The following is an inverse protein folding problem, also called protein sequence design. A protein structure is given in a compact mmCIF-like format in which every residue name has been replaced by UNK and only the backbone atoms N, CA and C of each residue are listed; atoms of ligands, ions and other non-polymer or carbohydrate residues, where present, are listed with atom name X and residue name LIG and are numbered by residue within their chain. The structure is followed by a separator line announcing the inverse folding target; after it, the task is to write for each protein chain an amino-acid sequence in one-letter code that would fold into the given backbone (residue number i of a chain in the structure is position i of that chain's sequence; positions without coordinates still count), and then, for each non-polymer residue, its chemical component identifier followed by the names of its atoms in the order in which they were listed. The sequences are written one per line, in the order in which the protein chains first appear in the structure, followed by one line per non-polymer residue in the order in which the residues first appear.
data_IF_068112108426
#
_entry.id   IF_068112108426
#
_cell.length_a   1.000
_cell.length_b   1.000
_cell.length_c   1.000
_cell.angle_alpha   90.00
_cell.angle_beta   90.00
_cell.angle_gamma   90.00
#
_symmetry.space_group_name_H-M   'P 1'
#
loop_
_entity.id
_entity.type
_entity.pdbx_description
1 polymer ?
#
# COMPACT_ATOMS: atom_id res chain seq x y z
N UNK A 1 -2.61 -20.89 -32.03
CA UNK A 1 -2.33 -21.38 -30.58
C UNK A 1 -2.42 -19.40 -29.93
N UNK A 2 -3.43 -19.08 -29.62
CA UNK A 2 -3.09 -17.72 -28.76
C UNK A 2 -2.58 -17.69 -27.46
N UNK A 3 -1.60 -16.70 -27.57
CA UNK A 3 -0.64 -16.28 -26.45
C UNK A 3 -1.29 -16.54 -24.95
N UNK A 4 -1.99 -16.27 -24.90
CA UNK A 4 -3.08 -16.41 -23.62
C UNK A 4 -3.92 -17.43 -23.34
N UNK A 5 -4.04 -18.20 -24.31
CA UNK A 5 -4.47 -19.84 -23.89
C UNK A 5 -2.63 -20.61 -23.21
N UNK A 6 -2.23 -20.25 -23.70
CA UNK A 6 -0.82 -20.63 -23.58
C UNK A 6 -0.55 -20.27 -22.02
N UNK A 7 -0.74 -19.05 -21.58
CA UNK A 7 -0.52 -18.30 -20.30
C UNK A 7 -0.94 -18.24 -19.03
N UNK A 8 -2.25 -19.26 -19.32
CA UNK A 8 -2.97 -19.17 -18.07
C UNK A 8 -3.14 -17.89 -17.04
N UNK A 9 -3.22 -18.51 -16.03
CA UNK A 9 -2.94 -17.27 -15.02
C UNK A 9 -2.36 -16.36 -14.63
N UNK A 10 -1.04 -16.42 -15.18
CA UNK A 10 -0.30 -15.56 -15.62
C UNK A 10 -0.43 -14.22 -16.23
N UNK A 11 -1.39 -14.53 -17.03
CA UNK A 11 -1.96 -13.26 -18.05
C UNK A 11 -2.02 -12.04 -17.61
N UNK A 12 -2.62 -12.53 -15.98
CA UNK A 12 -2.99 -10.90 -15.76
C UNK A 12 -1.97 -10.53 -14.66
N UNK A 13 -1.10 -10.72 -14.00
CA UNK A 13 -0.24 -10.09 -13.50
C UNK A 13 0.81 -9.32 -15.17
N UNK A 14 0.73 -9.97 -16.12
CA UNK A 14 1.54 -9.60 -17.27
C UNK A 14 0.61 -8.26 -17.68
N UNK A 15 -0.54 -8.63 -17.75
CA UNK A 15 -1.21 -7.16 -17.70
C UNK A 15 -0.71 -6.17 -17.14
N UNK A 16 -0.94 -6.57 -16.07
CA UNK A 16 -0.55 -5.32 -14.69
C UNK A 16 0.78 -4.97 -15.06
N UNK A 17 1.81 -5.37 -14.88
CA UNK A 17 3.30 -5.18 -15.60
C UNK A 17 3.39 -4.36 -16.76
N UNK A 18 2.44 -4.80 -18.04
CA UNK A 18 2.20 -3.77 -19.42
C UNK A 18 1.91 -2.84 -18.51
N UNK A 19 0.73 -2.71 -17.88
CA UNK A 19 0.26 -1.33 -17.99
C UNK A 19 0.85 -0.45 -17.17
N UNK A 20 1.84 -1.02 -16.13
CA UNK A 20 2.48 -0.05 -15.30
C UNK A 20 4.08 0.21 -16.09
N UNK A 21 4.18 -0.06 -17.11
CA UNK A 21 5.23 -0.08 -17.86
C UNK A 21 4.77 1.16 -18.95
N UNK A 22 3.28 1.12 -19.62
CA UNK A 22 2.65 2.56 -20.20
C UNK A 22 2.37 3.71 -19.04
N UNK A 23 2.32 3.07 -18.07
CA UNK A 23 2.13 4.06 -16.98
C UNK A 23 2.72 4.48 -15.83
N UNK A 24 4.08 5.01 -15.73
CA UNK A 24 4.76 5.37 -15.44
C UNK A 24 4.65 5.78 -13.63
N UNK A 25 3.51 6.42 -13.74
CA UNK A 25 3.13 7.26 -12.55
C UNK A 25 2.06 6.14 -11.73
N UNK A 26 1.66 4.93 -12.09
CA UNK A 26 1.10 4.13 -11.89
C UNK A 26 1.31 3.71 -10.56
N UNK A 27 0.88 4.11 -9.79
CA UNK A 27 0.78 3.59 -7.88
C UNK A 27 -0.01 2.46 -7.41
N UNK A 28 1.22 1.29 -6.80
CA UNK A 28 0.20 0.05 -6.51
C UNK A 28 -0.65 0.27 -5.62
N UNK A 29 -1.78 0.12 -5.52
CA UNK A 29 -2.93 -0.18 -4.18
C UNK A 29 -2.56 -0.10 -3.19
N UNK A 30 -1.95 -2.13 -3.37
CA UNK A 30 -1.40 -2.12 -1.72
C UNK A 30 -0.24 -1.13 -1.07
N UNK A 31 0.60 -0.80 -2.28
CA UNK A 31 1.25 0.08 -1.29
C UNK A 31 0.98 0.96 -0.43
N UNK A 32 0.23 1.85 -1.80
CA UNK A 32 -0.83 2.95 -1.06
C UNK A 32 -1.13 2.88 0.13
N UNK A 33 -2.21 1.97 0.44
CA UNK A 33 -2.86 1.31 1.84
C UNK A 33 -1.88 1.56 3.12
N UNK A 34 -1.05 1.20 1.96
CA UNK A 34 0.43 0.72 3.55
C UNK A 34 0.90 2.42 3.81
N UNK A 35 1.33 3.07 3.27
CA UNK A 35 1.64 4.69 3.03
C UNK A 35 0.10 5.21 4.13
N UNK A 36 -0.86 5.06 3.40
CA UNK A 36 -2.21 5.67 3.85
C UNK A 36 -2.09 5.28 5.76
N UNK A 37 -2.24 3.89 5.76
CA UNK A 37 -2.32 3.10 7.12
C UNK A 37 -1.15 3.58 8.31
N UNK A 38 0.19 3.65 7.19
CA UNK A 38 1.39 4.34 8.19
C UNK A 38 0.93 5.43 9.13
N UNK A 39 0.46 6.49 8.10
CA UNK A 39 0.60 8.19 8.35
C UNK A 39 -0.49 7.65 9.22
N UNK A 40 -1.77 7.53 9.10
CA UNK A 40 -2.70 7.04 9.54
C UNK A 40 -2.42 7.01 11.54
N UNK A 41 -1.53 6.00 11.34
CA UNK A 41 -1.61 4.75 12.53
C UNK A 41 -0.71 5.70 13.35
N UNK A 42 0.15 6.71 12.59
CA UNK A 42 1.34 7.51 13.71
C UNK A 42 0.32 8.65 14.71
N UNK A 43 -0.81 8.90 13.96
CA UNK A 43 -1.45 9.89 15.07
C UNK A 43 -2.19 9.29 15.84
N UNK A 44 -2.35 7.63 15.43
CA UNK A 44 -3.06 7.25 17.38
C UNK A 44 -2.34 6.11 17.90
N UNK A 45 -0.69 6.21 17.66
CA UNK A 45 0.07 5.19 18.80
C UNK A 45 -0.12 6.29 19.29
N UNK A 46 -0.35 5.98 20.68
CA UNK A 46 0.06 6.83 22.44
C UNK A 46 1.17 5.81 23.31
N UNK A 47 2.12 5.24 22.87
CA UNK A 47 3.19 5.07 23.74
C UNK A 47 3.73 5.56 24.77
N UNK A 48 4.09 5.23 25.75
CA UNK A 48 4.73 5.47 26.88
C UNK A 48 6.03 5.83 26.59
N UNK A 49 6.48 7.16 26.87
CA UNK A 49 7.84 7.08 26.43
C UNK A 49 9.17 6.17 27.25
N UNK A 50 9.93 5.46 26.90
CA UNK A 50 11.13 4.63 26.79
C UNK A 50 12.31 5.01 26.19
N UNK A 51 13.14 4.35 26.62
CA UNK A 51 14.60 3.97 25.95
C UNK A 51 14.54 3.45 24.77
N UNK A 52 15.53 3.56 24.09
CA UNK A 52 15.42 2.76 22.70
C UNK A 52 15.85 1.18 23.06
N UNK A 53 15.28 0.10 22.42
CA UNK A 53 15.16 -1.23 22.67
C UNK A 53 16.68 -1.80 22.35
N UNK A 54 17.34 -2.35 23.15
CA UNK A 54 18.50 -3.31 22.95
C UNK A 54 18.70 -4.96 23.26
N UNK A 55 19.14 -5.49 22.02
CA UNK A 55 19.09 -6.78 21.91
C UNK A 55 20.36 -7.46 21.82
N UNK A 56 21.37 -8.31 22.43
CA UNK A 56 22.33 -8.61 22.36
C UNK A 56 22.67 -9.78 21.15
N UNK A 57 23.17 -9.44 20.05
CA UNK A 57 24.16 -10.19 18.94
C UNK A 57 23.23 -10.54 17.87
N UNK A 58 24.17 -11.03 16.73
CA UNK A 58 23.47 -11.16 15.32
C UNK A 58 22.24 -11.33 15.18
N UNK A 59 21.30 -10.42 14.10
CA UNK A 59 20.24 -10.69 13.39
C UNK A 59 19.44 -9.19 14.08
N UNK A 60 17.91 -10.01 13.57
CA UNK A 60 17.02 -8.89 13.76
C UNK A 60 16.06 -9.58 14.88
N UNK A 61 15.87 -8.75 15.32
CA UNK A 61 14.75 -8.89 16.69
C UNK A 61 13.68 -8.20 16.92
N UNK A 62 12.33 -8.93 17.13
CA UNK A 62 11.34 -7.73 17.89
C UNK A 62 10.83 -8.45 18.85
N UNK A 63 9.85 -7.71 19.36
CA UNK A 63 8.84 -8.20 20.75
C UNK A 63 7.68 -7.68 20.25
N UNK A 64 6.86 -8.71 20.51
CA UNK A 64 4.99 -8.49 20.25
C UNK A 64 4.95 -7.82 21.37
N UNK A 65 4.73 -6.11 20.73
CA UNK A 65 4.08 -4.76 21.14
C UNK A 65 3.11 -4.91 21.21
N UNK A 66 1.93 -4.80 22.60
CA UNK A 66 0.62 -4.52 22.69
C UNK A 66 0.02 -3.61 22.74
N UNK A 67 -0.23 -2.87 21.79
CA UNK A 67 -0.95 -1.50 21.31
C UNK A 67 -1.98 -2.20 20.60
N UNK A 68 -2.91 -0.82 20.40
CA UNK A 68 -3.92 -1.19 19.92
C UNK A 68 -3.48 -0.70 18.34
N UNK A 69 -3.73 -1.85 17.58
CA UNK A 69 -3.44 -1.60 15.78
C UNK A 69 -4.52 -0.99 15.14
N UNK A 70 -4.46 0.22 14.44
CA UNK A 70 -5.83 0.54 13.70
C UNK A 70 -5.98 -0.52 12.84
N UNK A 71 -5.05 -1.02 12.07
CA UNK A 71 -5.62 -1.53 10.84
C UNK A 71 -4.36 -3.04 10.45
N UNK A 72 -3.25 -2.97 10.24
CA UNK A 72 -2.85 -3.96 9.75
C UNK A 72 -1.46 -4.36 10.12
N UNK A 73 -1.60 -4.96 11.13
CA UNK A 73 -0.33 -5.04 12.35
C UNK A 73 1.29 -5.82 11.41
N UNK A 74 0.79 -5.99 10.64
CA UNK A 74 2.24 -6.83 9.77
C UNK A 74 2.93 -6.11 9.34
N UNK A 75 2.40 -4.55 8.71
CA UNK A 75 3.35 -4.11 7.15
C UNK A 75 4.57 -3.27 8.27
N UNK A 76 3.95 -2.91 9.88
CA UNK A 76 5.64 -1.92 10.59
C UNK A 76 5.76 -2.55 11.72
N UNK A 77 7.32 -3.11 11.04
CA UNK A 77 8.04 -3.96 12.71
C UNK A 77 8.91 -3.12 13.12
N UNK A 78 8.67 -3.10 14.69
CA UNK A 78 9.67 -2.43 15.31
C UNK A 78 10.59 -3.13 15.56
N UNK A 79 12.22 -2.76 15.33
CA UNK A 79 13.17 -4.13 15.63
C UNK A 79 14.61 -3.77 16.07
N UNK A 80 15.19 -4.09 16.80
CA UNK A 80 16.98 -4.52 16.65
C UNK A 80 17.40 -4.70 15.28
N UNK A 81 17.86 -4.14 14.61
CA UNK A 81 18.39 -4.55 13.31
C UNK A 81 20.04 -4.43 13.52
N UNK A 82 20.83 -5.94 13.75
CA UNK A 82 21.97 -5.88 14.01
C UNK A 82 22.54 -4.78 15.35
N UNK A 83 21.74 -4.67 16.47
CA UNK A 83 22.35 -3.75 17.95
C UNK A 83 21.46 -2.57 17.63
N UNK A 84 20.94 -1.78 15.98
CA UNK A 84 20.40 -0.49 16.14
C UNK A 84 19.30 -0.95 16.04
N UNK A 85 18.60 0.35 16.65
CA UNK A 85 16.80 0.45 16.75
C UNK A 85 16.22 0.88 15.30
N UNK A 86 15.75 -0.13 14.59
CA UNK A 86 14.88 0.25 13.58
C UNK A 86 13.49 -0.07 13.58
N UNK A 87 12.14 0.60 12.29
CA UNK A 87 11.23 0.57 11.59
C UNK A 87 11.18 -0.63 10.69
N UNK A 88 11.21 -1.99 10.02
CA UNK A 88 10.90 -2.41 8.55
C UNK A 88 9.78 -2.09 8.24
N UNK A 89 9.66 -1.22 7.26
CA UNK A 89 8.32 -2.02 6.27
C UNK A 89 8.01 -2.75 5.63
N UNK A 90 7.08 -3.27 5.67
CA UNK A 90 6.30 -5.10 5.14
C UNK A 90 7.71 -5.49 5.54
N UNK A 91 8.65 -5.95 6.11
CA UNK A 91 9.65 -7.40 6.50
C UNK A 91 9.49 -8.54 5.50
N UNK A 92 10.14 -9.02 4.83
CA UNK A 92 10.18 -10.46 4.50
C UNK A 92 9.58 -11.42 5.51
N UNK A 93 8.86 -12.29 5.17
CA UNK A 93 8.44 -13.77 6.42
C UNK A 93 9.59 -14.19 6.74
N UNK A 94 9.53 -14.14 7.83
CA UNK A 94 11.10 -15.35 9.03
C UNK A 94 12.02 -14.33 8.81
N UNK A 95 11.66 -13.41 8.69
CA UNK A 95 13.25 -12.19 8.48
C UNK A 95 13.59 -11.77 9.84
N UNK A 96 12.39 -11.62 10.80
CA UNK A 96 12.25 -11.14 11.99
C UNK A 96 12.19 -12.08 12.97
N UNK A 97 13.10 -12.03 14.42
CA UNK A 97 12.95 -13.14 15.31
C UNK A 97 12.34 -12.30 16.57
N UNK A 98 11.15 -13.11 17.19
CA UNK A 98 10.41 -12.26 17.87
C UNK A 98 10.60 -13.24 18.82
N UNK A 99 11.32 -12.23 19.89
CA UNK A 99 11.95 -13.14 21.31
C UNK A 99 11.23 -12.97 22.87
N UNK A 100 9.83 -12.21 22.57
CA UNK A 100 8.97 -12.54 24.02
C UNK A 100 7.69 -11.41 23.34
N UNK A 101 7.17 -10.31 24.77
CA UNK A 101 6.51 -9.61 24.75
C UNK A 101 7.22 -8.33 24.67
N UNK A 102 6.70 -7.24 24.56
CA UNK A 102 7.31 -5.80 24.85
C UNK A 102 6.48 -5.31 26.16
N UNK A 103 7.10 -5.93 27.43
CA UNK A 103 6.34 -5.24 28.40
C UNK A 103 6.87 -4.06 28.96
N UNK A 104 8.28 -3.33 29.00
CA UNK A 104 8.85 -2.00 29.01
C UNK A 104 8.43 -1.13 27.89
N UNK A 105 7.69 -1.18 27.01
CA UNK A 105 7.35 -0.15 25.63
C UNK A 105 8.22 0.10 25.10
N UNK A 106 9.38 -0.35 24.91
CA UNK A 106 10.55 0.36 24.19
C UNK A 106 10.08 0.00 22.69
N UNK A 107 9.59 -0.84 22.14
CA UNK A 107 9.66 -1.51 20.87
C UNK A 107 7.79 -0.59 20.64
N UNK A 108 7.36 -0.47 21.33
CA UNK A 108 6.18 0.48 21.08
C UNK A 108 6.39 1.70 21.26
N UNK A 109 7.28 2.44 21.30
CA UNK A 109 7.93 3.77 21.20
C UNK A 109 8.62 3.81 19.86
N UNK A 110 9.90 3.41 19.75
CA UNK A 110 9.81 3.39 18.54
C UNK A 110 9.14 3.27 16.95
N UNK A 111 8.14 1.99 17.09
CA UNK A 111 7.55 1.84 16.39
C UNK A 111 6.75 3.37 15.81
N UNK A 112 6.60 4.41 17.53
CA UNK A 112 5.95 5.14 17.17
C UNK A 112 6.69 6.35 16.98
N UNK A 113 7.48 6.35 16.73
CA UNK A 113 9.01 7.30 16.28
C UNK A 113 8.78 6.89 15.05
N UNK A 114 9.20 5.89 14.03
CA UNK A 114 9.43 5.35 12.36
C UNK A 114 7.99 5.42 12.19
N UNK A 115 6.77 5.41 12.42
CA UNK A 115 5.32 5.89 11.83
C UNK A 115 5.50 7.72 11.80
N UNK A 116 6.08 8.29 12.91
CA UNK A 116 6.08 9.82 12.74
C UNK A 116 7.02 9.97 11.78
N UNK A 117 8.35 9.43 11.25
CA UNK A 117 9.54 9.73 10.16
C UNK A 117 8.65 9.50 9.19
N UNK A 118 7.68 8.30 9.33
CA UNK A 118 7.27 7.75 7.58
C UNK A 118 6.12 9.11 7.67
N UNK A 119 5.44 9.93 7.96
CA UNK A 119 5.01 10.93 7.76
C UNK A 119 5.80 12.06 7.74
N UNK A 120 6.63 12.32 8.37
CA UNK A 120 7.21 13.49 7.87
C UNK A 120 8.24 13.73 6.75
N UNK A 121 8.24 12.10 6.80
CA UNK A 121 9.03 11.94 4.58
C UNK A 121 8.30 12.53 3.89
N UNK A 122 6.55 11.33 3.47
CA UNK A 122 5.57 11.72 3.21
C UNK A 122 5.13 13.11 2.69
N UNK A 123 5.40 13.56 3.71
CA UNK A 123 4.26 14.94 4.06
C UNK A 123 5.22 16.49 3.56
N UNK A 124 6.80 16.20 4.20
CA UNK A 124 8.01 17.27 4.00
C UNK A 124 8.68 16.55 3.46
N UNK A 125 8.85 15.40 2.91
CA UNK A 125 10.55 15.03 2.08
C UNK A 125 11.58 14.78 2.85
N UNK A 126 11.07 14.73 4.73
CA UNK A 126 12.30 14.56 5.56
C UNK A 126 13.05 13.31 5.01
N UNK A 127 13.88 12.97 5.06
CA UNK A 127 14.85 11.57 5.41
C UNK A 127 14.81 11.02 6.50
N UNK A 128 13.98 9.62 6.75
CA UNK A 128 13.89 9.35 7.82
C UNK A 128 15.46 7.95 8.39
N UNK A 129 15.54 8.08 10.23
CA UNK A 129 16.71 8.10 10.18
C UNK A 129 16.09 6.21 10.79
N UNK A 130 14.96 5.72 11.07
CA UNK A 130 14.82 4.55 11.88
C UNK A 130 13.75 3.73 10.60
N UNK A 131 13.16 4.10 10.05
CA UNK A 131 12.34 3.71 8.74
C UNK A 131 13.87 2.93 8.15
N UNK A 132 13.47 1.67 7.54
CA UNK A 132 14.07 0.83 6.16
C UNK A 132 13.07 0.07 5.51
N UNK A 133 12.85 0.16 4.23
CA UNK A 133 12.25 -0.58 3.27
C UNK A 133 11.73 0.16 2.56
N UNK A 134 11.88 1.64 2.86
CA UNK A 134 11.35 2.75 1.73
C UNK A 134 11.53 2.89 0.41
N UNK A 135 12.62 2.43 0.23
CA UNK A 135 13.38 2.24 -1.30
C UNK A 135 12.65 0.89 -2.22
N UNK A 136 11.56 0.78 -1.60
CA UNK A 136 10.45 -0.05 -2.39
C UNK A 136 9.51 0.47 -2.79
N UNK A 137 9.47 1.75 -2.35
CA UNK A 137 8.51 2.59 -3.02
C UNK A 137 8.55 3.61 -3.92
N UNK A 138 8.05 3.90 -4.64
CA UNK A 138 7.82 4.97 -6.35
C UNK A 138 7.05 5.86 -5.50
N UNK A 139 8.10 7.29 -6.34
CA UNK A 139 7.52 8.87 -5.77
C UNK A 139 6.07 8.61 -6.62
N UNK A 140 5.41 7.94 -7.45
CA UNK A 140 4.11 8.31 -7.66
C UNK A 140 2.94 7.35 -6.13
N UNK A 141 3.39 6.48 -5.55
CA UNK A 141 3.15 6.05 -4.66
C UNK A 141 3.13 7.30 -3.47
N UNK A 142 4.19 7.50 -2.86
CA UNK A 142 4.72 8.78 -2.25
C UNK A 142 3.37 9.61 -2.20
N UNK A 143 3.29 10.28 -3.31
CA UNK A 143 2.75 11.11 -4.04
C UNK A 143 0.86 10.89 -3.56
N UNK A 144 0.65 9.89 -4.02
CA UNK A 144 -0.89 9.02 -4.36
C UNK A 144 -1.27 9.36 -2.40
N UNK A 145 -0.36 8.72 -2.18
CA UNK A 145 -0.43 8.62 -0.23
C UNK A 145 -0.91 9.92 0.07
N UNK A 146 0.10 10.79 -0.21
CA UNK A 146 0.13 12.40 0.35
C UNK A 146 -1.51 12.60 0.23
N UNK A 147 -1.56 13.11 -1.66
CA UNK A 147 -2.88 13.19 -1.35
C UNK A 147 -4.38 12.52 -0.54
N UNK A 148 -3.90 11.44 -0.78
CA UNK A 148 -5.22 10.73 -0.02
C UNK A 148 -5.79 10.58 1.22
N UNK A 149 -4.26 11.02 2.01
CA UNK A 149 -4.07 11.01 3.19
C UNK A 149 -4.70 12.74 3.94
N UNK A 150 -4.86 13.36 3.21
CA UNK A 150 -5.08 14.96 3.19
C UNK A 150 -6.52 14.70 2.98
N UNK A 151 -7.28 13.64 2.08
CA UNK A 151 -8.50 13.65 1.74
C UNK A 151 -9.30 12.42 2.52
N UNK A 152 -8.42 11.54 3.60
CA UNK A 152 -8.67 10.61 4.35
C UNK A 152 -9.85 11.36 6.15
N UNK A 153 -10.70 11.69 6.05
CA UNK A 153 -11.37 11.65 6.79
C UNK A 153 -12.67 11.13 7.28
N UNK A 154 -13.03 10.65 8.70
CA UNK A 154 -14.28 9.72 8.86
C UNK A 154 -13.77 8.77 10.08
N UNK A 155 -14.52 8.33 10.84
CA UNK A 155 -14.35 7.50 12.17
C UNK A 155 -13.17 6.19 11.53
N UNK A 156 -12.77 5.83 12.76
CA UNK A 156 -11.47 4.59 12.56
C UNK A 156 -12.35 3.39 11.74
N UNK A 157 -13.42 3.26 11.70
CA UNK A 157 -14.22 2.01 11.22
C UNK A 157 -13.99 2.64 9.52
N UNK A 158 -14.66 3.56 9.07
CA UNK A 158 -14.65 3.91 7.78
C UNK A 158 -12.79 4.25 7.37
N UNK A 159 -11.91 4.44 8.19
CA UNK A 159 -10.49 4.56 7.88
C UNK A 159 -10.04 2.99 7.30
N UNK A 160 -10.41 2.00 8.30
CA UNK A 160 -10.14 0.59 8.08
C UNK A 160 -10.59 0.18 6.57
N UNK A 161 -11.71 0.29 6.57
CA UNK A 161 -12.72 0.05 5.18
C UNK A 161 -11.75 0.59 4.09
N UNK A 162 -11.24 2.09 4.13
CA UNK A 162 -10.47 2.64 3.01
C UNK A 162 -9.39 1.72 2.66
N UNK A 163 -8.78 1.82 3.63
CA UNK A 163 -7.31 0.89 3.60
C UNK A 163 -7.23 -0.59 2.77
N UNK A 164 -8.47 -1.32 2.95
CA UNK A 164 -8.46 -2.58 3.12
C UNK A 164 -8.90 -2.54 1.33
N UNK A 165 -9.38 -1.47 1.05
CA UNK A 165 -10.04 -1.20 -0.51
C UNK A 165 -9.16 -1.21 -1.29
N UNK A 166 -8.02 -0.02 -0.90
CA UNK A 166 -7.22 0.52 -1.55
C UNK A 166 -6.13 -0.42 -1.65
N UNK A 167 -5.94 -1.22 -0.72
CA UNK A 167 -5.38 -2.32 -0.43
C UNK A 167 -5.31 -3.88 -1.85
N UNK A 168 -6.83 -3.83 -2.17
CA UNK A 168 -7.12 -4.67 -3.37
C UNK A 168 -7.41 -4.14 -4.71
N UNK A 169 -6.96 -2.42 -4.94
CA UNK A 169 -7.02 -2.41 -5.93
C UNK A 169 -5.96 -2.09 -6.85
N UNK A 170 -5.79 -2.51 -7.91
CA UNK A 170 -4.57 -3.29 -8.42
C UNK A 170 -3.57 -1.88 -8.59
N UNK A 171 -4.30 -0.44 -9.30
CA UNK A 171 -3.44 0.53 -9.29
C UNK A 171 -4.15 1.62 -8.56
N UNK A 172 -3.51 3.07 -8.07
CA UNK A 172 -3.93 4.09 -8.52
C UNK A 172 -2.76 5.24 -9.61
N UNK A 173 -3.80 6.40 -9.95
CA UNK A 173 -3.31 7.02 -11.02
C UNK A 173 -3.82 8.34 -10.88
N UNK A 174 -2.61 9.26 -10.35
CA UNK A 174 -2.53 10.39 -10.97
C UNK A 174 -2.61 10.97 -11.95
N UNK A 175 -3.81 12.44 -12.14
CA UNK A 175 -3.69 12.99 -13.32
C UNK A 175 -4.16 14.06 -13.09
N UNK A 176 -3.73 15.56 -13.01
CA UNK A 176 -4.55 16.86 -13.12
C UNK A 176 -4.76 17.23 -11.96
N UNK A 177 -4.36 16.56 -10.68
CA UNK A 177 -4.81 16.63 -9.02
C UNK A 177 -6.17 15.33 -8.50
N UNK A 178 -6.57 14.76 -9.85
CA UNK A 178 -7.72 13.52 -9.98
C UNK A 178 -7.09 12.46 -9.25
N UNK A 179 -7.59 11.55 -8.47
CA UNK A 179 -7.08 10.47 -8.24
C UNK A 179 -8.00 9.71 -9.37
N UNK A 180 -7.43 8.61 -9.89
CA UNK A 180 -8.12 7.41 -9.95
C UNK A 180 -8.52 6.05 -10.12
N UNK A 181 -8.70 5.18 -9.09
CA UNK A 181 -8.39 3.88 -8.92
C UNK A 181 -8.79 3.29 -9.95
N UNK A 182 -7.61 2.23 -10.75
CA UNK A 182 -7.86 1.46 -11.68
C UNK A 182 -7.62 -0.23 -11.40
N UNK A 183 -8.61 -0.58 -11.84
CA UNK A 183 -8.83 -2.34 -12.26
C UNK A 183 -8.14 -2.41 -13.48
N UNK A 184 -6.92 -3.51 -13.90
CA UNK A 184 -6.46 -3.87 -14.83
C UNK A 184 -7.25 -4.99 -15.29
N UNK A 185 -7.78 -5.38 -16.57
CA UNK A 185 -8.19 -6.46 -17.33
C UNK A 185 -7.71 -7.25 -18.54
N UNK A 186 -6.52 -8.05 -18.65
CA UNK A 186 -6.01 -8.32 -19.61
C UNK A 186 -7.19 -9.66 -20.41
N UNK A 187 -7.87 -9.10 -21.72
CA UNK A 187 -8.69 -9.62 -23.35
C UNK A 187 -8.46 -9.34 -23.88
N UNK A 188 -7.88 -10.46 -24.72
CA UNK A 188 -8.14 -10.07 -26.72
C UNK A 188 -9.28 -9.99 -27.05
N UNK A 189 -10.32 -10.00 -27.05
CA UNK A 189 -11.87 -9.67 -26.50
C UNK A 189 -12.41 -8.99 -25.80
N UNK A 190 -12.46 -7.57 -25.71
CA UNK A 190 -13.19 -6.75 -24.55
C UNK A 190 -14.72 -7.14 -24.99
N UNK A 191 -15.47 -7.83 -24.51
CA UNK A 191 -16.85 -7.80 -24.59
C UNK A 191 -17.58 -7.05 -23.28
N UNK A 192 -18.45 -6.71 -23.18
CA UNK A 192 -19.19 -6.39 -21.87
C UNK A 192 -19.36 -7.51 -21.04
N UNK A 193 -20.38 -8.54 -21.67
CA UNK A 193 -20.05 -9.67 -20.71
C UNK A 193 -18.65 -10.31 -19.95
N UNK A 194 -17.36 -9.63 -20.67
CA UNK A 194 -16.16 -10.43 -19.95
C UNK A 194 -15.51 -8.93 -18.83
N UNK A 195 -16.03 -7.90 -19.30
CA UNK A 195 -15.71 -6.80 -18.44
C UNK A 195 -16.28 -6.56 -17.13
N UNK A 196 -17.83 -7.57 -17.22
CA UNK A 196 -19.24 -6.98 -16.10
C UNK A 196 -18.44 -7.90 -14.76
N UNK A 197 -17.70 -8.50 -14.30
CA UNK A 197 -17.33 -8.53 -13.14
C UNK A 197 -16.03 -7.69 -12.69
N UNK A 198 -14.86 -7.20 -13.70
CA UNK A 198 -14.01 -6.04 -13.03
C UNK A 198 -15.09 -4.66 -13.24
N UNK A 199 -16.07 -4.12 -13.50
CA UNK A 199 -17.00 -2.98 -13.72
C UNK A 199 -17.67 -3.54 -12.35
N UNK A 200 -18.04 -4.32 -11.75
CA UNK A 200 -19.10 -5.00 -10.54
C UNK A 200 -18.17 -4.75 -9.27
N UNK A 201 -16.61 -4.87 -9.44
CA UNK A 201 -15.57 -4.58 -8.76
C UNK A 201 -15.69 -3.51 -8.23
N UNK A 202 -14.69 -2.76 -9.36
CA UNK A 202 -14.73 -1.59 -9.36
C UNK A 202 -16.29 -0.32 -8.69
N UNK A 203 -17.09 -1.04 -9.14
CA UNK A 203 -18.61 -0.05 -8.67
C UNK A 203 -18.42 -0.28 -6.97
N UNK A 204 -18.10 -1.27 -6.82
CA UNK A 204 -17.76 -1.77 -4.87
C UNK A 204 -17.08 -0.97 -4.40
N UNK A 205 -15.90 -0.79 -5.09
CA UNK A 205 -15.19 -0.05 -4.23
C UNK A 205 -15.30 1.13 -4.39
N UNK A 206 -15.62 1.63 -5.97
CA UNK A 206 -16.45 3.14 -5.44
C UNK A 206 -16.94 3.42 -4.31
N UNK A 207 -18.22 2.84 -4.01
CA UNK A 207 -18.72 2.96 -2.96
C UNK A 207 -18.32 3.36 -1.83
N UNK A 208 -16.94 2.90 -1.43
CA UNK A 208 -16.07 3.18 -0.77
C UNK A 208 -14.55 4.57 -0.72
N UNK A 209 -13.96 4.33 -1.71
CA UNK A 209 -13.10 5.60 -1.86
C UNK A 209 -13.40 6.44 -2.70
N UNK A 210 -14.73 6.56 -3.29
CA UNK A 210 -15.60 7.34 -3.73
C UNK A 210 -15.76 8.86 -2.96
N UNK A 211 -16.03 8.51 -1.70
CA UNK A 211 -16.23 9.57 -0.69
C UNK A 211 -14.72 10.38 -0.27
N UNK A 212 -13.63 9.30 -1.03
CA UNK A 212 -12.50 10.63 -0.66
C UNK A 212 -12.08 11.35 -1.96
N UNK A 213 -13.16 10.97 -2.96
CA UNK A 213 -12.93 11.79 -4.46
C UNK A 213 -12.26 11.02 -5.47
N UNK A 214 -12.09 9.67 -5.03
CA UNK A 214 -11.10 8.66 -5.95
C UNK A 214 -12.47 8.88 -7.24
N UNK A 215 -12.13 8.79 -8.49
CA UNK A 215 -12.64 8.22 -9.43
C UNK A 215 -12.30 6.46 -10.16
N UNK A 216 -13.36 5.62 -10.47
CA UNK A 216 -12.76 4.60 -11.16
C UNK A 216 -12.32 4.48 -12.35
N UNK A 217 -11.20 3.80 -12.84
CA UNK A 217 -10.92 3.25 -14.07
C UNK A 217 -10.78 1.86 -14.38
N UNK A 218 -11.15 2.17 -15.50
CA UNK A 218 -11.19 -0.06 -16.01
C UNK A 218 -9.85 0.12 -17.33
N UNK A 219 -8.54 -0.39 -16.92
CA UNK A 219 -7.55 0.09 -17.92
C UNK A 219 -7.83 -1.81 -18.29
N UNK A 220 -8.07 -1.66 -20.21
CA UNK A 220 -7.88 -3.23 -20.64
C UNK A 220 -6.95 -3.19 -21.51
N UNK A 221 -6.28 -3.98 -20.93
CA UNK A 221 -5.08 -4.39 -21.97
C UNK A 221 -5.20 -5.35 -22.85
N UNK A 222 -5.16 -5.12 -24.28
CA UNK A 222 -5.44 -6.31 -25.53
C UNK A 222 -3.88 -6.91 -25.98
N UNK A 223 -4.11 -8.08 -25.72
CA UNK A 223 -2.53 -8.25 -26.06
C UNK A 223 -2.56 -9.09 -27.32
N UNK A 224 -2.46 -7.92 -28.69
CA UNK A 224 -2.41 -7.69 -29.65
C UNK A 224 -0.26 -7.75 -29.92
N UNK A 225 0.23 -7.78 -31.11
CA UNK A 225 1.14 -7.97 -31.49
C UNK A 225 2.52 -6.63 -30.65
N UNK A 226 1.29 -5.45 -30.17
CA UNK A 226 2.14 -4.43 -29.26
C UNK A 226 1.49 -4.64 -27.79
N UNK A 227 0.37 -5.20 -27.87
CA UNK A 227 0.14 -4.70 -26.32
C UNK A 227 -0.31 -3.95 -26.37
N UNK A 228 -1.36 -3.48 -26.56
CA UNK A 228 -1.80 -2.12 -26.50
C UNK A 228 -2.96 -2.05 -25.44
N UNK A 229 -3.30 -0.77 -24.54
CA UNK A 229 -3.82 -0.46 -23.84
C UNK A 229 -4.74 0.57 -23.74
N UNK A 230 -5.99 0.08 -23.62
CA UNK A 230 -7.30 1.00 -24.05
C UNK A 230 -7.68 1.20 -22.35
N UNK A 231 -7.97 2.65 -21.82
CA UNK A 231 -8.14 3.40 -20.57
C UNK A 231 -9.07 3.20 -20.73
N UNK A 232 -10.57 3.00 -19.96
CA UNK A 232 -11.75 3.06 -19.88
C UNK A 232 -11.90 4.38 -18.65
N UNK A 233 -12.38 5.51 -18.99
CA UNK A 233 -12.66 6.05 -17.65
C UNK A 233 -14.21 5.62 -17.76
N UNK A 234 -14.83 5.01 -16.33
CA UNK A 234 -16.42 4.73 -16.09
C UNK A 234 -16.62 5.79 -15.77
N UNK A 235 -17.91 6.35 -16.61
CA UNK A 235 -18.52 7.41 -15.73
C UNK A 235 -19.16 6.95 -14.60
N UNK A 236 -19.02 7.80 -13.32
CA UNK A 236 -19.70 7.54 -11.83
C UNK A 236 -20.74 7.99 -11.83
#
# INVERSE_FOLDING_TARGET
MNLLQALGADVGYLGEYVFSKAFPNAARGEHVAMLVEGVYSSHRLKPRPAGPPAESGPGIYSRHVNVEWPIHKSWFVPVVDYGEPAVLVDPPKRLVKYVGRDVDGAYAYILSLGLAELTWYIQREDPPSLLRGLEAFTEAELEAARLLYKRLGGDPEFVAQVVETLREVDFLLVEDGEIYHVEVKTTARPTDAKLRKKRAMLQRRQAVVGKLGLKPALAVVVPRENWEVELWLEKG
#
